data_IF_870777408388
#
_entry.id   IF_870777408388
#
_cell.length_a   1.000
_cell.length_b   1.000
_cell.length_c   1.000
_cell.angle_alpha   90.00
_cell.angle_beta   90.00
_cell.angle_gamma   90.00
#
_symmetry.space_group_name_H-M   'P 1'
#
loop_
_entity.id
_entity.type
_entity.pdbx_description
1 polymer ?
#
# COMPACT_ATOMS: atom_id res chain seq x y z
N UNK A 1 -12.45 -8.00 40.97
CA UNK A 1 -12.13 -8.50 39.47
C UNK A 1 -11.01 -6.88 39.14
N UNK A 2 -10.27 -6.54 39.47
CA UNK A 2 -9.06 -5.37 39.09
C UNK A 2 -9.40 -5.24 37.23
N UNK A 3 -9.80 -4.09 36.88
CA UNK A 3 -10.18 -3.30 35.53
C UNK A 3 -8.65 -2.78 34.65
N UNK A 4 -7.90 -3.43 35.83
CA UNK A 4 -6.20 -2.97 34.95
C UNK A 4 -5.45 -3.23 33.99
N UNK A 5 -5.98 -4.69 33.34
CA UNK A 5 -5.61 -5.04 32.21
C UNK A 5 -6.04 -5.24 31.07
N UNK A 6 -7.24 -4.14 30.59
CA UNK A 6 -7.92 -3.83 29.70
C UNK A 6 -7.08 -2.17 28.79
N UNK A 7 -6.01 -1.86 29.70
CA UNK A 7 -5.72 -0.44 29.07
C UNK A 7 -4.01 -0.91 28.58
N UNK A 8 -3.24 -1.81 28.69
CA UNK A 8 -2.09 -2.28 28.10
C UNK A 8 -1.87 -2.79 27.07
N UNK A 9 -3.14 -3.40 26.31
CA UNK A 9 -3.11 -4.50 25.63
C UNK A 9 -3.40 -3.45 23.97
N UNK A 10 -4.07 -2.61 24.15
CA UNK A 10 -5.13 -1.89 23.00
C UNK A 10 -3.89 -1.40 21.98
N UNK A 11 -2.86 -0.33 22.24
CA UNK A 11 -2.34 -0.07 21.82
C UNK A 11 -1.33 -0.40 20.82
N UNK A 12 -0.30 -1.83 21.26
CA UNK A 12 0.37 -2.50 20.24
C UNK A 12 -0.69 -3.31 19.30
N UNK A 13 -1.55 -3.37 19.99
CA UNK A 13 -2.79 -4.56 19.01
C UNK A 13 -3.09 -3.12 17.31
N UNK A 14 -3.20 -2.11 18.16
CA UNK A 14 -3.67 -0.81 17.69
C UNK A 14 -2.98 -0.89 16.07
N UNK A 15 -1.29 -0.49 16.60
CA UNK A 15 -0.51 -0.37 15.55
C UNK A 15 -0.05 -1.26 14.70
N UNK A 16 -0.08 -2.72 15.31
CA UNK A 16 0.11 -4.01 14.26
C UNK A 16 -1.30 -3.72 12.96
N UNK A 17 -2.19 -3.35 13.60
CA UNK A 17 -3.77 -3.30 12.68
C UNK A 17 -3.64 -2.74 11.88
N UNK A 18 -3.41 -1.11 11.89
CA UNK A 18 -2.73 0.00 11.18
C UNK A 18 -1.77 -0.55 10.38
N UNK A 19 -0.33 -1.19 10.42
CA UNK A 19 0.29 -1.38 9.79
C UNK A 19 -0.26 -2.65 9.06
N UNK A 20 -0.86 -3.48 9.07
CA UNK A 20 -1.72 -4.64 8.32
C UNK A 20 -2.02 -3.84 6.82
N UNK A 21 -3.44 -3.26 8.02
CA UNK A 21 -4.54 -2.53 6.70
C UNK A 21 -3.82 -1.40 5.82
N UNK A 22 -2.63 -0.92 6.26
CA UNK A 22 -1.84 0.32 5.39
C UNK A 22 -0.87 -0.87 4.17
N UNK A 23 -0.94 -1.95 4.16
CA UNK A 23 -0.25 -2.75 3.56
C UNK A 23 -0.91 -3.23 2.79
N UNK A 24 -2.26 -3.49 3.14
CA UNK A 24 -3.48 -4.35 2.45
C UNK A 24 -3.69 -3.15 1.20
N UNK A 25 -4.25 -2.30 2.12
CA UNK A 25 -4.69 -1.19 0.88
C UNK A 25 -3.72 -0.70 0.06
N UNK A 26 -2.28 -0.70 0.26
CA UNK A 26 -1.07 -0.21 -0.81
C UNK A 26 -1.20 -1.61 -2.12
N UNK A 27 -1.53 -2.90 -1.62
CA UNK A 27 -1.58 -3.92 -2.62
C UNK A 27 -2.71 -3.38 -3.48
N UNK A 28 -4.11 -2.84 -3.15
CA UNK A 28 -4.90 -2.38 -4.08
C UNK A 28 -4.33 -1.59 -5.05
N UNK A 29 -3.10 -0.76 -5.19
CA UNK A 29 -3.05 -0.46 -6.20
C UNK A 29 -3.27 -0.91 -7.54
N UNK A 30 -3.27 -0.73 -8.93
CA UNK A 30 -3.27 -1.22 -9.64
C UNK A 30 -1.61 -1.22 -10.53
N UNK A 31 -1.21 0.51 -10.75
CA UNK A 31 -0.14 1.25 -11.11
C UNK A 31 1.15 -0.03 -10.27
N UNK A 32 2.43 -0.82 -10.94
CA UNK A 32 3.18 -1.47 -9.38
C UNK A 32 4.04 0.02 -9.05
N UNK A 33 4.03 1.48 -9.66
CA UNK A 33 4.84 1.79 -9.00
C UNK A 33 4.64 2.43 -7.67
N UNK A 34 2.82 2.76 -7.83
CA UNK A 34 2.27 2.65 -6.63
C UNK A 34 2.03 1.60 -5.60
N UNK A 35 1.64 0.64 -6.05
CA UNK A 35 1.85 -0.65 -5.27
C UNK A 35 3.20 -0.86 -4.27
N UNK A 36 4.45 -0.66 -4.87
CA UNK A 36 5.63 -1.34 -4.43
C UNK A 36 6.17 0.52 -3.41
N UNK A 37 5.78 1.66 -3.87
CA UNK A 37 6.15 3.06 -2.91
C UNK A 37 5.58 2.52 -2.15
N UNK A 38 4.00 2.30 -1.71
CA UNK A 38 3.00 2.74 -0.52
C UNK A 38 3.75 1.09 0.45
N UNK A 39 3.96 0.49 0.06
CA UNK A 39 4.17 -1.20 0.61
C UNK A 39 5.69 -0.68 1.19
N UNK A 40 6.78 0.15 0.39
CA UNK A 40 8.33 0.25 1.09
C UNK A 40 8.06 1.31 1.99
N UNK A 41 7.43 2.23 1.70
CA UNK A 41 6.99 3.86 2.79
C UNK A 41 6.34 3.26 3.95
N UNK A 42 5.41 1.76 3.85
CA UNK A 42 4.61 1.89 5.33
C UNK A 42 5.86 1.10 5.98
N UNK A 43 6.54 0.24 5.42
CA UNK A 43 7.49 -0.67 6.03
C UNK A 43 8.93 0.52 6.51
N UNK A 44 9.02 1.16 5.70
CA UNK A 44 10.03 2.72 6.16
C UNK A 44 9.45 3.36 7.29
N UNK A 45 8.11 3.34 7.40
CA UNK A 45 7.93 4.84 9.01
C UNK A 45 7.91 3.52 9.71
N UNK A 46 7.37 2.26 9.69
CA UNK A 46 7.25 2.01 10.86
C UNK A 46 8.43 1.30 11.87
N UNK A 47 9.75 0.70 10.76
CA UNK A 47 10.77 0.76 11.21
C UNK A 47 11.51 1.57 11.90
N UNK A 48 11.71 3.12 11.16
CA UNK A 48 11.97 4.12 11.72
C UNK A 48 11.59 4.91 13.24
N UNK A 49 10.06 4.12 13.67
CA UNK A 49 9.81 4.62 14.72
C UNK A 49 9.90 3.29 15.49
N UNK A 50 10.47 2.36 15.15
CA UNK A 50 9.99 1.15 16.22
C UNK A 50 10.51 1.13 17.54
N UNK A 51 11.58 2.26 17.90
CA UNK A 51 12.03 2.39 18.90
C UNK A 51 11.51 3.35 19.96
N UNK A 52 10.29 3.84 18.98
CA UNK A 52 9.76 5.33 20.02
C UNK A 52 9.07 4.69 21.24
N UNK A 53 9.16 5.31 22.33
CA UNK A 53 8.63 4.45 23.83
C UNK A 53 7.60 6.44 24.25
N UNK A 54 7.78 7.15 23.98
CA UNK A 54 6.83 8.61 24.24
C UNK A 54 5.32 7.75 23.69
N UNK A 55 4.62 8.14 24.96
CA UNK A 55 3.57 7.67 24.54
C UNK A 55 2.10 8.76 23.80
N UNK A 56 2.88 10.17 23.70
CA UNK A 56 2.19 11.26 22.86
C UNK A 56 3.02 10.67 21.73
N UNK A 57 4.18 11.08 21.76
CA UNK A 57 4.76 10.86 20.13
C UNK A 57 3.98 9.34 19.55
N UNK A 58 3.93 8.15 20.28
CA UNK A 58 3.21 6.78 19.46
C UNK A 58 1.82 7.62 18.98
N UNK A 59 0.76 8.18 19.97
CA UNK A 59 -0.30 8.65 19.87
C UNK A 59 -0.23 9.41 18.60
N UNK A 60 0.78 10.35 18.32
CA UNK A 60 0.35 11.07 16.97
C UNK A 60 0.72 10.48 16.11
N UNK A 61 1.97 9.46 15.70
CA UNK A 61 1.76 8.97 14.87
C UNK A 61 1.39 7.78 14.12
N UNK A 62 0.10 7.04 15.30
CA UNK A 62 -0.79 6.31 15.07
C UNK A 62 -1.99 7.49 14.36
N UNK A 63 -2.02 8.81 15.06
CA UNK A 63 -3.15 9.40 13.86
C UNK A 63 -2.47 9.58 12.67
N UNK A 64 -1.29 9.76 12.75
CA UNK A 64 -1.17 10.27 10.78
C UNK A 64 -0.60 9.01 10.29
N UNK A 65 -0.83 8.20 10.55
CA UNK A 65 -1.05 6.62 9.76
C UNK A 65 -2.19 6.50 9.53
N UNK A 66 -3.42 7.14 10.57
CA UNK A 66 -5.07 6.94 10.18
C UNK A 66 -5.17 7.69 8.83
N UNK A 67 -4.57 8.78 8.96
CA UNK A 67 -5.04 9.92 8.00
C UNK A 67 -4.08 9.31 6.45
N UNK A 68 -2.75 8.93 6.18
CA UNK A 68 -2.20 7.99 5.74
C UNK A 68 -3.04 7.11 4.94
N UNK A 69 -4.06 6.05 6.11
CA UNK A 69 -4.81 5.10 5.63
C UNK A 69 -5.84 5.57 4.72
N UNK A 70 -6.36 6.67 5.27
CA UNK A 70 -7.38 7.62 4.48
C UNK A 70 -7.05 8.14 2.84
N UNK A 71 -5.95 8.57 2.92
CA UNK A 71 -5.74 8.80 1.91
C UNK A 71 -5.25 7.75 0.72
N UNK A 72 -4.48 6.94 1.03
CA UNK A 72 -4.31 5.43 0.49
C UNK A 72 -6.11 4.96 -0.36
N UNK A 73 -6.72 4.86 0.63
CA UNK A 73 -8.31 4.39 0.44
C UNK A 73 -8.42 5.10 -0.78
N UNK A 74 -8.56 6.38 -0.50
CA UNK A 74 -9.19 7.54 -1.82
C UNK A 74 -8.22 7.82 -3.50
N UNK A 75 -7.17 7.54 -3.22
CA UNK A 75 -5.80 7.15 -3.97
C UNK A 75 -5.88 5.90 -4.99
N UNK A 76 -6.92 5.23 -4.65
CA UNK A 76 -6.75 3.33 -4.49
C UNK A 76 -7.88 3.79 -5.49
N UNK A 77 -8.82 4.15 -4.99
CA UNK A 77 -9.91 3.99 -5.65
C UNK A 77 -10.11 4.98 -7.11
N UNK A 78 -9.37 6.22 -7.04
CA UNK A 78 -8.76 7.31 -7.89
C UNK A 78 -8.26 6.22 -9.03
N UNK A 79 -7.03 5.83 -8.64
CA UNK A 79 -6.62 4.69 -9.56
C UNK A 79 -7.08 3.81 -10.38
N UNK A 80 -8.52 3.24 -9.76
CA UNK A 80 -9.27 2.68 -10.35
C UNK A 80 -10.16 3.34 -11.61
N UNK A 81 -10.24 4.53 -11.16
CA UNK A 81 -11.18 4.95 -12.34
C UNK A 81 -10.56 5.29 -13.31
N UNK A 82 -8.93 5.78 -13.42
CA UNK A 82 -8.44 6.22 -14.26
C UNK A 82 -6.82 5.47 -14.80
N UNK A 83 -7.41 3.80 -14.62
CA UNK A 83 -6.70 2.85 -15.04
C UNK A 83 -5.53 3.19 -16.90
N UNK A 84 -4.55 3.15 -16.03
CA UNK A 84 -3.78 3.28 -17.28
C UNK A 84 -2.91 2.10 -17.77
N UNK A 85 -2.30 1.36 -18.84
CA UNK A 85 -1.92 0.48 -19.77
C UNK A 85 -1.10 -0.05 -18.62
N UNK A 86 -0.55 -1.20 -18.15
CA UNK A 86 0.40 -2.09 -17.16
C UNK A 86 1.29 -0.89 -17.96
N UNK A 87 2.72 -1.02 -16.87
CA UNK A 87 4.22 -0.75 -17.85
C UNK A 87 4.62 -2.28 -17.86
N UNK A 88 5.53 -2.06 -18.87
CA UNK A 88 6.62 -2.92 -19.26
C UNK A 88 6.73 -4.16 -18.47
N UNK A 89 7.47 -3.55 -17.24
CA UNK A 89 8.14 -4.13 -16.27
C UNK A 89 6.81 -5.29 -15.72
N UNK A 90 5.69 -5.47 -15.69
CA UNK A 90 4.45 -5.87 -15.19
C UNK A 90 4.14 -6.86 -16.57
N UNK A 91 3.87 -6.65 -17.34
CA UNK A 91 4.20 -7.49 -18.60
C UNK A 91 4.82 -8.11 -18.53
N UNK A 92 5.17 -9.99 -18.12
CA UNK A 92 6.03 -10.91 -18.30
C UNK A 92 6.70 -10.76 -19.40
N UNK A 93 7.89 -11.87 -19.79
CA UNK A 93 8.56 -11.71 -21.06
C UNK A 93 7.38 -11.62 -22.53
N UNK A 94 6.42 -12.37 -22.34
CA UNK A 94 5.36 -12.24 -23.29
C UNK A 94 4.91 -10.92 -23.56
N UNK A 95 5.04 -9.70 -22.92
CA UNK A 95 4.13 -8.68 -23.13
C UNK A 95 2.84 -8.91 -23.35
N UNK A 96 2.33 -9.43 -23.12
CA UNK A 96 0.57 -9.85 -22.80
C UNK A 96 0.11 -9.25 -21.44
N UNK A 97 -1.09 -8.64 -21.35
CA UNK A 97 -1.85 -8.23 -20.65
C UNK A 97 -2.33 -9.54 -20.30
N UNK A 98 -2.72 -10.07 -18.70
CA UNK A 98 -3.62 -11.36 -18.61
C UNK A 98 -4.91 -10.81 -17.86
N UNK A 99 -5.30 -9.50 -17.96
CA UNK A 99 -6.33 -9.26 -17.38
C UNK A 99 -7.27 -9.86 -18.24
N UNK A 100 -8.58 -10.20 -17.76
CA UNK A 100 -9.54 -10.92 -18.89
C UNK A 100 -10.31 -9.85 -19.80
N UNK A 101 -9.76 -8.62 -19.46
CA UNK A 101 -10.67 -7.68 -19.86
C UNK A 101 -9.63 -6.62 -21.03
N UNK A 102 -9.62 -6.59 -22.60
CA UNK A 102 -9.07 -6.21 -23.27
C UNK A 102 -7.53 -6.55 -23.89
N UNK A 103 -7.44 -6.75 -25.13
CA UNK A 103 -6.17 -7.48 -25.81
C UNK A 103 -5.37 -6.14 -25.96
N UNK A 104 -4.59 -5.47 -25.15
CA UNK A 104 -3.44 -4.51 -25.77
C UNK A 104 -2.31 -5.59 -25.73
N UNK A 105 -2.27 -6.40 -26.58
CA UNK A 105 -0.93 -6.74 -27.24
C UNK A 105 0.07 -5.67 -27.58
N UNK A 106 1.12 -5.09 -27.15
CA UNK A 106 1.88 -4.69 -27.83
C UNK A 106 2.67 -5.53 -28.78
N UNK A 107 2.59 -5.61 -30.07
CA UNK A 107 3.38 -6.12 -30.92
C UNK A 107 4.27 -5.13 -31.25
N UNK A 108 5.38 -5.82 -31.20
CA UNK A 108 6.93 -5.39 -31.93
C UNK A 108 6.62 -5.03 -32.80
N UNK A 109 6.35 -3.85 -33.55
CA UNK A 109 6.70 -3.69 -35.18
C UNK A 109 8.33 -3.56 -35.42
N UNK A 110 8.45 -4.88 -35.41
CA UNK A 110 9.94 -4.96 -36.26
C UNK A 110 9.73 -4.17 -38.02
N UNK A 111 10.76 -3.00 -37.63
CA UNK A 111 11.15 -2.42 -39.23
C UNK A 111 11.64 -3.25 -40.20
N UNK A 112 10.79 -2.32 -41.73
CA UNK A 112 11.62 -3.28 -42.53
C UNK A 112 13.05 -2.86 -42.50
N UNK A 113 13.87 -3.59 -42.89
CA UNK A 113 14.93 -3.82 -43.44
C UNK A 113 15.36 -2.66 -44.06
#
# INVERSE_FOLDING_TARGET
>A
MSLTGTLKGGMPQKVRSLYRQLLRQGEQFTAYNFREYAKRRTRDAFRENKSVQDARQIQDLVQKGLKELELLKRQTIIGQFYMMDRLVIEAGISGKDNSSDGHVARQKEQGWD
#
